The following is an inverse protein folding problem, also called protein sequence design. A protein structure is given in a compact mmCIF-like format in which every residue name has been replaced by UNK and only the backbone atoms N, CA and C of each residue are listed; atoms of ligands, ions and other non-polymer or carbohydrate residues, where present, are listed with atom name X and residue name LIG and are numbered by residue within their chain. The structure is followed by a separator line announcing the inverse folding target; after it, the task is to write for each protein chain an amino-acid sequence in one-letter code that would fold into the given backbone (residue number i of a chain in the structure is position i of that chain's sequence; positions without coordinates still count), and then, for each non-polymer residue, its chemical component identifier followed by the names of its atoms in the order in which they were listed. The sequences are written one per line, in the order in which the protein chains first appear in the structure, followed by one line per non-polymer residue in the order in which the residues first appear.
data_IF_475609746950
#
_entry.id   IF_475609746950
#
_cell.length_a   1.000
_cell.length_b   1.000
_cell.length_c   1.000
_cell.angle_alpha   90.00
_cell.angle_beta   90.00
_cell.angle_gamma   90.00
#
_symmetry.space_group_name_H-M   'P 1'
#
loop_
_entity.id
_entity.type
_entity.pdbx_description
1 polymer ?
#
# COMPACT_ATOMS: atom_id res chain seq x y z
N UNK A 1 -0.67 16.81 -12.11
CA UNK A 1 -1.52 15.84 -11.96
C UNK A 1 -1.20 14.75 -12.99
N UNK A 2 -0.92 13.62 -12.99
CA UNK A 2 -1.19 12.02 -14.02
C UNK A 2 -2.46 12.74 -14.26
N UNK A 3 -3.10 12.37 -15.83
CA UNK A 3 -4.14 11.89 -16.72
C UNK A 3 -3.77 10.54 -16.45
N UNK A 4 -5.03 9.58 -16.73
CA UNK A 4 -5.47 8.40 -17.21
C UNK A 4 -4.96 8.46 -18.59
N UNK A 5 -4.82 9.53 -19.11
CA UNK A 5 -4.37 9.77 -20.81
C UNK A 5 -6.02 10.32 -21.36
N UNK A 6 -6.86 10.48 -22.38
CA UNK A 6 -7.69 10.65 -23.12
C UNK A 6 -7.85 9.63 -23.99
N UNK A 7 -7.08 8.13 -24.08
CA UNK A 7 -7.27 6.95 -24.82
C UNK A 7 -6.68 5.85 -24.39
N UNK A 8 -7.25 4.80 -24.62
CA UNK A 8 -6.63 3.70 -24.61
C UNK A 8 -5.41 3.51 -24.71
N UNK A 9 -5.22 4.00 -26.11
CA UNK A 9 -4.05 3.36 -26.90
C UNK A 9 -2.81 4.27 -25.94
N UNK A 10 -2.73 5.40 -25.05
CA UNK A 10 -1.66 6.24 -24.61
C UNK A 10 -1.38 5.00 -23.44
N UNK A 11 -1.84 4.13 -22.96
CA UNK A 11 -1.89 3.15 -21.83
C UNK A 11 -0.93 1.53 -22.23
N UNK A 12 -0.99 1.63 -23.59
CA UNK A 12 -0.70 0.17 -24.48
C UNK A 12 0.87 0.74 -24.68
N UNK A 13 1.35 1.95 -25.15
CA UNK A 13 2.79 2.48 -25.61
C UNK A 13 3.60 2.98 -23.84
N UNK A 14 4.42 2.23 -24.47
CA UNK A 14 5.78 2.62 -23.31
C UNK A 14 6.33 3.94 -23.71
N UNK A 15 5.26 5.00 -24.08
CA UNK A 15 5.52 6.23 -24.71
C UNK A 15 6.79 6.69 -23.71
N UNK A 16 8.29 7.48 -23.79
CA UNK A 16 9.19 7.68 -23.07
C UNK A 16 8.58 8.63 -21.72
N UNK A 17 7.83 8.11 -21.15
CA UNK A 17 7.06 9.15 -20.09
C UNK A 17 8.55 9.99 -19.51
N UNK A 18 8.76 10.86 -19.64
CA UNK A 18 9.93 11.51 -18.92
C UNK A 18 9.58 12.03 -17.94
N UNK A 19 9.57 11.18 -16.60
CA UNK A 19 9.11 11.40 -15.54
C UNK A 19 9.84 12.63 -14.92
N UNK A 20 11.22 12.86 -15.12
CA UNK A 20 11.90 13.67 -14.38
C UNK A 20 11.70 14.93 -14.76
N UNK A 21 11.46 15.30 -16.00
CA UNK A 21 11.03 16.67 -16.99
C UNK A 21 9.38 16.31 -16.25
N UNK A 22 8.32 15.92 -15.97
CA UNK A 22 6.81 15.86 -15.80
C UNK A 22 6.74 16.14 -14.30
N UNK A 23 7.95 15.53 -13.42
CA UNK A 23 7.99 15.20 -12.22
C UNK A 23 8.46 16.93 -11.45
N UNK A 24 9.62 17.29 -12.07
CA UNK A 24 10.56 18.54 -12.08
C UNK A 24 9.48 19.63 -12.37
N UNK A 25 8.51 19.78 -13.03
CA UNK A 25 7.61 20.90 -13.81
C UNK A 25 6.52 20.53 -12.95
N UNK A 26 5.99 19.48 -12.17
CA UNK A 26 4.78 19.25 -11.50
C UNK A 26 5.45 19.46 -10.07
N UNK A 27 6.60 19.41 -9.55
CA UNK A 27 7.00 19.85 -8.43
C UNK A 27 7.09 21.70 -8.40
N UNK A 28 7.87 22.37 -9.68
CA UNK A 28 7.84 23.33 -9.79
C UNK A 28 6.23 24.19 -9.61
N UNK A 29 5.28 23.92 -10.44
CA UNK A 29 3.92 23.77 -9.71
C UNK A 29 3.26 23.83 -8.89
N UNK A 30 3.80 22.65 -7.98
CA UNK A 30 3.24 22.83 -6.69
C UNK A 30 4.12 23.54 -5.83
N UNK A 31 5.07 23.82 -6.25
CA UNK A 31 5.85 24.96 -5.46
C UNK A 31 5.25 26.32 -5.51
N UNK A 32 5.11 26.78 -6.79
CA UNK A 32 4.55 27.91 -7.07
C UNK A 32 3.08 28.00 -6.44
N UNK A 33 2.40 27.20 -6.61
CA UNK A 33 1.22 27.36 -6.04
C UNK A 33 0.97 27.23 -4.43
N UNK A 34 1.75 26.20 -3.80
CA UNK A 34 2.16 25.74 -2.38
C UNK A 34 2.77 27.80 -1.60
N UNK A 35 3.49 28.12 -2.61
CA UNK A 35 3.72 29.85 -2.00
C UNK A 35 2.88 30.48 -2.30
N UNK A 36 1.62 30.12 -3.31
CA UNK A 36 0.31 31.28 -3.12
C UNK A 36 -0.92 30.85 -2.13
N UNK A 37 -0.76 29.63 -2.16
CA UNK A 37 -2.43 28.98 -1.79
C UNK A 37 -1.74 28.01 -0.43
N UNK A 38 -0.36 28.06 -0.08
CA UNK A 38 -0.24 27.20 1.40
C UNK A 38 0.25 25.71 0.91
N UNK A 39 0.39 24.97 1.61
CA UNK A 39 1.26 23.62 1.47
C UNK A 39 0.00 22.71 1.24
N UNK A 40 0.14 21.72 0.14
CA UNK A 40 -0.83 21.00 -0.51
C UNK A 40 -1.74 20.13 0.62
N UNK A 41 -2.53 19.90 0.86
CA UNK A 41 -2.83 18.73 1.61
C UNK A 41 -3.84 18.20 0.61
N UNK A 42 -4.23 16.91 1.09
CA UNK A 42 -4.64 15.72 0.08
C UNK A 42 -5.63 16.09 1.10
N UNK A 43 -6.26 17.39 0.92
CA UNK A 43 -8.13 17.91 1.50
C UNK A 43 -8.83 17.87 0.34
N UNK A 44 -9.79 17.07 -0.21
CA UNK A 44 -10.69 17.29 -1.35
C UNK A 44 -11.00 18.45 -1.59
N UNK A 45 -11.31 18.91 -2.86
CA UNK A 45 -12.09 20.35 -2.84
C UNK A 45 -13.48 19.96 -2.44
N UNK A 46 -13.74 19.38 -1.89
CA UNK A 46 -15.22 19.07 -1.53
C UNK A 46 -15.57 18.71 0.11
N UNK A 47 -16.58 18.31 0.53
CA UNK A 47 -16.97 18.29 2.03
C UNK A 47 -16.93 16.88 2.35
N UNK A 48 -16.41 15.98 1.93
CA UNK A 48 -16.52 14.76 2.02
C UNK A 48 -16.12 13.87 0.89
N UNK A 49 -15.95 12.77 1.20
CA UNK A 49 -15.92 11.69 0.49
C UNK A 49 -17.27 11.33 -0.15
N UNK A 50 -17.27 10.45 -1.86
CA UNK A 50 -18.47 10.05 -2.11
C UNK A 50 -18.39 8.82 -1.67
N UNK A 51 -19.52 8.93 -0.45
CA UNK A 51 -19.99 7.83 0.64
C UNK A 51 -20.65 6.64 0.10
N UNK A 52 -20.99 6.61 -1.63
CA UNK A 52 -21.38 5.62 -2.30
C UNK A 52 -20.51 4.53 -2.70
N UNK A 53 -19.31 5.58 -3.60
CA UNK A 53 -18.08 4.71 -3.71
C UNK A 53 -16.86 4.20 -2.57
N UNK A 54 -16.98 4.80 -1.75
CA UNK A 54 -16.03 4.52 -0.34
C UNK A 54 -16.62 4.09 0.69
N UNK A 55 -17.51 3.65 1.12
CA UNK A 55 -18.69 3.16 1.81
C UNK A 55 -17.34 1.53 2.51
N UNK A 56 -17.00 1.67 3.80
CA UNK A 56 -16.08 0.52 3.99
C UNK A 56 -17.27 -0.83 4.34
N UNK A 57 -18.38 -0.21 4.90
CA UNK A 57 -19.33 -1.34 5.40
C UNK A 57 -19.72 -2.41 4.31
N UNK A 58 -19.61 -2.27 3.03
CA UNK A 58 -20.00 -2.93 2.27
C UNK A 58 -18.57 -3.98 1.54
N UNK A 59 -18.89 -5.29 1.28
CA UNK A 59 -18.18 -5.89 0.59
C UNK A 59 -17.62 -5.81 -0.69
N UNK A 60 -16.54 -5.69 -0.85
CA UNK A 60 -16.02 -5.17 -2.16
C UNK A 60 -15.37 -6.78 -2.85
N UNK A 61 -15.72 -7.03 -4.07
CA UNK A 61 -15.18 -8.59 -4.50
C UNK A 61 -14.22 -8.51 -6.09
N UNK A 62 -13.49 -9.60 -6.30
CA UNK A 62 -13.22 -9.27 -7.80
C UNK A 62 -12.86 -10.89 -7.68
N UNK A 63 -13.17 -11.22 -9.40
CA UNK A 63 -12.95 -12.49 -10.28
C UNK A 63 -11.30 -12.64 -10.17
N UNK A 64 -11.17 -11.19 -10.69
CA UNK A 64 -9.34 -11.35 -11.21
C UNK A 64 -8.19 -12.33 -10.45
N UNK A 65 -7.63 -13.08 -11.48
CA UNK A 65 -6.42 -13.83 -10.66
C UNK A 65 -5.12 -12.45 -10.10
N UNK A 66 -5.00 -11.22 -9.99
CA UNK A 66 -4.58 -10.50 -10.01
C UNK A 66 -4.82 -9.37 -9.09
N UNK A 67 -5.71 -9.49 -7.89
CA UNK A 67 -6.40 -8.58 -7.16
C UNK A 67 -5.17 -7.87 -6.59
N UNK A 68 -5.03 -6.21 -6.46
CA UNK A 68 -4.00 -5.32 -5.25
C UNK A 68 -4.93 -4.73 -4.42
N UNK A 69 -4.47 -4.82 -3.17
CA UNK A 69 -5.23 -3.44 -2.51
C UNK A 69 -3.87 -2.49 -2.40
N UNK A 70 -4.04 -1.20 -2.42
CA UNK A 70 -3.58 -0.36 -1.87
C UNK A 70 -3.96 0.78 -0.94
N UNK A 71 -3.56 0.63 0.64
CA UNK A 71 -4.44 1.12 1.26
C UNK A 71 -2.98 2.81 1.81
N UNK A 72 -3.12 4.05 1.74
CA UNK A 72 -2.42 5.13 2.49
C UNK A 72 -2.92 6.05 3.26
N UNK A 73 -2.27 5.86 3.95
CA UNK A 73 -2.56 6.83 5.23
C UNK A 73 -2.57 7.91 4.77
N UNK A 74 -3.82 8.95 5.09
CA UNK A 74 -4.07 10.16 4.73
C UNK A 74 -3.89 11.30 6.17
N UNK A 75 -3.71 10.69 6.94
CA UNK A 75 -3.76 11.41 8.22
C UNK A 75 -2.59 12.49 8.23
N UNK A 76 -2.35 13.83 9.30
CA UNK A 76 -2.05 14.90 9.10
C UNK A 76 -0.11 14.88 9.39
N UNK A 77 -0.23 13.83 9.96
CA UNK A 77 1.48 13.21 10.00
C UNK A 77 2.26 12.79 8.23
N UNK A 78 1.41 12.25 7.33
CA UNK A 78 1.63 12.56 6.25
C UNK A 78 1.75 13.14 5.30
N UNK A 79 1.28 14.50 6.06
CA UNK A 79 1.47 16.25 4.77
C UNK A 79 1.15 16.02 3.36
N UNK A 80 2.07 16.16 2.61
CA UNK A 80 1.66 16.25 0.87
C UNK A 80 1.70 14.74 0.63
N UNK A 81 2.58 13.99 1.25
CA UNK A 81 3.15 12.28 0.57
C UNK A 81 1.64 11.76 -0.34
N UNK A 82 0.05 11.57 0.87
CA UNK A 82 -0.58 10.90 0.33
C UNK A 82 -1.29 11.49 -1.21
N UNK A 83 -0.91 12.67 -1.56
CA UNK A 83 -1.33 13.22 -2.55
C UNK A 83 -0.36 12.78 -3.82
N UNK A 84 1.18 12.72 -3.46
CA UNK A 84 1.75 12.35 -4.04
C UNK A 84 1.63 11.16 -4.35
N UNK A 85 1.32 10.52 -3.96
CA UNK A 85 0.94 8.68 -4.01
C UNK A 85 -0.24 8.56 -5.38
N UNK A 86 -0.94 9.14 -4.93
CA UNK A 86 -2.79 9.19 -5.13
C UNK A 86 -1.92 9.32 -6.73
N UNK A 87 -1.29 11.17 -6.94
CA UNK A 87 -1.02 11.23 -8.28
C UNK A 87 -0.11 10.24 -8.75
N UNK A 88 0.65 9.41 -8.56
CA UNK A 88 1.21 8.21 -9.41
C UNK A 88 0.87 7.02 -9.28
N UNK A 89 -0.29 6.61 -8.89
CA UNK A 89 -1.42 5.50 -8.96
C UNK A 89 -1.48 4.91 -10.57
N UNK A 90 -2.02 5.83 -11.36
CA UNK A 90 -2.10 5.83 -12.62
C UNK A 90 -0.82 5.21 -13.34
N UNK A 91 0.31 5.30 -12.91
CA UNK A 91 1.69 4.93 -13.17
C UNK A 91 1.76 3.53 -12.99
N UNK A 92 1.79 3.54 -11.29
CA UNK A 92 1.82 1.67 -11.16
C UNK A 92 0.68 0.83 -12.18
N UNK A 93 -0.57 1.33 -12.43
CA UNK A 93 -1.37 0.25 -13.17
C UNK A 93 -0.96 0.49 -14.49
N UNK A 94 -0.39 1.55 -14.54
CA UNK A 94 -0.16 0.78 -16.10
C UNK A 94 0.95 0.34 -16.74
N UNK A 95 2.41 0.13 -15.29
CA UNK A 95 3.32 -0.24 -15.05
C UNK A 95 3.01 -1.84 -15.12
N UNK A 96 2.03 -2.11 -14.12
CA UNK A 96 1.64 -3.44 -13.53
C UNK A 96 0.88 -4.20 -14.45
N UNK A 97 -0.19 -3.68 -15.03
CA UNK A 97 -0.79 -4.36 -16.39
C UNK A 97 -0.24 -4.69 -17.30
N UNK A 98 1.06 -4.28 -17.81
CA UNK A 98 2.02 -5.02 -18.94
C UNK A 98 2.22 -6.08 -18.47
N UNK A 99 2.29 -6.54 -17.23
CA UNK A 99 2.54 -7.47 -17.06
C UNK A 99 1.86 -8.84 -16.38
N UNK A 100 0.92 -8.19 -16.07
CA UNK A 100 -0.58 -9.00 -15.33
C UNK A 100 -2.11 -8.05 -15.82
N UNK A 101 -2.15 -8.51 -17.21
CA UNK A 101 -3.33 -7.22 -17.66
C UNK A 101 -4.85 -7.53 -17.28
N UNK A 102 -4.95 -8.10 -16.43
CA UNK A 102 -5.78 -8.84 -15.29
C UNK A 102 -6.35 -7.93 -13.88
N UNK A 103 -4.80 -7.34 -13.91
CA UNK A 103 -4.78 -6.70 -12.92
C UNK A 103 -5.85 -5.65 -12.30
N UNK A 104 -6.51 -5.79 -11.36
CA UNK A 104 -7.68 -5.08 -10.75
C UNK A 104 -7.39 -4.39 -9.69
N UNK A 105 -7.59 -3.44 -9.20
CA UNK A 105 -6.64 -2.15 -7.92
C UNK A 105 -8.14 -2.29 -7.12
N UNK A 106 -8.33 -2.00 -5.37
CA UNK A 106 -8.71 -1.45 -5.38
C UNK A 106 -7.72 -0.46 -4.02
N UNK A 107 -8.26 0.80 -3.85
CA UNK A 107 -7.81 1.89 -3.42
C UNK A 107 -8.30 1.97 -1.71
N UNK A 108 -7.53 2.42 -0.68
CA UNK A 108 -8.36 2.46 0.65
C UNK A 108 -7.46 3.59 1.30
N UNK A 109 -7.91 4.65 1.87
CA UNK A 109 -7.79 6.00 2.85
C UNK A 109 -7.71 5.75 4.28
N UNK A 110 -6.67 5.30 5.07
CA UNK A 110 -6.64 5.26 6.64
C UNK A 110 -6.53 6.11 6.99
N UNK A 111 -7.66 6.68 7.79
CA UNK A 111 -7.14 8.04 9.06
C UNK A 111 -7.29 7.28 10.50
N UNK A 112 -7.81 7.96 11.41
CA UNK A 112 -7.72 7.93 12.40
C UNK A 112 -9.19 8.03 13.23
N UNK A 113 -10.13 6.73 13.49
CA UNK A 113 -11.23 6.23 14.29
C UNK A 113 -11.42 7.02 15.53
N UNK A 114 -10.47 7.91 16.13
CA UNK A 114 -10.76 8.85 17.27
C UNK A 114 -10.96 10.07 17.09
N UNK A 115 -10.88 10.88 16.08
CA UNK A 115 -10.41 11.87 15.05
C UNK A 115 -11.31 12.06 14.21
N UNK A 116 -11.29 11.38 13.23
CA UNK A 116 -11.86 11.74 11.68
C UNK A 116 -13.41 11.43 11.56
N UNK A 117 -13.81 11.73 10.17
CA UNK A 117 -15.21 11.44 10.16
C UNK A 117 -15.39 10.43 9.64
N UNK A 118 -14.59 10.43 8.69
CA UNK A 118 -14.39 9.28 7.60
C UNK A 118 -12.90 8.42 8.24
N UNK A 119 -12.83 7.56 8.98
CA UNK A 119 -11.04 7.08 9.60
C UNK A 119 -10.56 5.86 8.57
N UNK A 120 -11.99 5.44 7.71
CA UNK A 120 -11.48 4.36 6.75
C UNK A 120 -12.61 4.57 5.50
N UNK A 121 -11.72 4.65 4.28
CA UNK A 121 -12.31 4.86 2.90
C UNK A 121 -11.64 3.83 2.15
N UNK A 122 -13.02 3.06 1.76
CA UNK A 122 -12.61 2.04 0.33
C UNK A 122 -13.03 2.19 -1.12
N UNK A 123 -12.49 1.50 -1.66
CA UNK A 123 -13.04 1.45 -3.42
C UNK A 123 -13.69 0.20 -3.61
N UNK A 124 -14.08 -0.37 -4.78
CA UNK A 124 -14.28 -1.32 -5.08
C UNK A 124 -12.89 -2.25 -6.15
N UNK A 125 -12.94 -2.82 -6.61
CA UNK A 125 -12.07 -3.43 -7.38
C UNK A 125 -12.41 -3.12 -8.64
N UNK A 126 -11.62 -2.26 -9.70
CA UNK A 126 -11.38 -1.66 -10.80
C UNK A 126 -10.41 -1.72 -11.67
N UNK A 127 -10.28 -1.57 -13.21
CA UNK A 127 -9.26 -0.98 -13.78
C UNK A 127 -8.95 -0.12 -14.41
N UNK A 128 -8.60 0.19 -15.44
CA UNK A 128 -8.55 1.19 -16.60
C UNK A 128 -9.02 2.55 -16.25
N UNK A 129 -9.86 2.93 -16.63
CA UNK A 129 -10.51 4.23 -16.33
C UNK A 129 -10.75 4.45 -15.49
N UNK A 130 -12.08 3.26 -14.55
CA UNK A 130 -12.51 3.41 -13.79
C UNK A 130 -11.90 3.07 -12.13
N UNK A 131 -10.51 3.70 -12.43
CA UNK A 131 -9.68 3.73 -11.08
C UNK A 131 -9.61 5.23 -11.03
N UNK A 132 -9.75 5.93 -12.08
CA UNK A 132 -9.34 7.70 -11.97
C UNK A 132 -11.12 7.90 -11.01
N UNK A 133 -12.37 7.25 -11.35
CA UNK A 133 -13.49 7.53 -10.69
C UNK A 133 -13.20 7.32 -8.99
N UNK A 134 -13.16 6.22 -8.91
CA UNK A 134 -12.57 5.67 -7.77
C UNK A 134 -11.16 6.12 -7.01
N UNK A 135 -10.10 6.84 -7.69
CA UNK A 135 -9.86 7.39 -6.49
C UNK A 135 -10.24 9.11 -6.44
N UNK A 136 -11.07 9.76 -7.28
CA UNK A 136 -11.60 10.88 -7.03
C UNK A 136 -12.54 10.81 -5.90
N UNK A 137 -13.27 9.79 -5.44
CA UNK A 137 -14.31 9.33 -4.62
C UNK A 137 -13.46 9.88 -3.37
N UNK A 138 -12.17 9.44 -2.91
CA UNK A 138 -11.41 9.54 -1.67
C UNK A 138 -11.18 10.99 -0.99
N UNK A 139 -11.59 11.17 0.28
CA UNK A 139 -11.28 12.62 0.67
C UNK A 139 -10.07 12.30 1.65
N UNK A 140 -9.47 13.07 1.93
CA UNK A 140 -7.79 13.02 2.90
C UNK A 140 -8.75 14.37 3.92
N UNK A 141 -9.07 13.49 4.92
CA UNK A 141 -9.36 14.74 6.21
C UNK A 141 -8.05 15.75 6.76
N UNK A 142 -6.95 14.69 6.56
CA UNK A 142 -5.79 15.32 7.02
C UNK A 142 -5.95 15.55 8.73
N UNK A 143 -6.93 14.27 9.38
CA UNK A 143 -7.13 14.58 10.79
C UNK A 143 -5.84 13.67 11.33
N UNK A 144 -5.99 13.02 12.43
CA UNK A 144 -5.04 12.36 13.38
C UNK A 144 -4.98 13.18 14.29
N UNK A 145 -5.75 12.65 15.89
CA UNK A 145 -5.92 13.24 16.75
C UNK A 145 -4.12 12.89 17.94
N UNK A 146 -4.14 11.43 17.98
CA UNK A 146 -3.52 11.27 18.15
C UNK A 146 -1.86 10.18 17.59
N UNK A 147 -0.91 10.00 18.09
CA UNK A 147 0.30 9.10 17.02
C UNK A 147 -0.35 8.11 16.37
N UNK A 148 -0.65 7.51 16.97
CA UNK A 148 -1.22 5.53 16.86
C UNK A 148 -2.31 6.32 15.81
N UNK A 149 -2.61 5.52 14.34
CA UNK A 149 -3.22 5.34 13.42
C UNK A 149 -4.43 4.21 13.55
N UNK A 150 -5.14 4.46 12.62
CA UNK A 150 -6.23 2.92 12.53
C UNK A 150 -6.17 2.17 11.44
N UNK A 151 -4.76 1.46 11.52
CA UNK A 151 -4.38 0.42 10.58
C UNK A 151 -5.26 -1.13 10.92
N UNK A 152 -5.76 -0.91 12.31
CA UNK A 152 -5.64 -2.48 12.35
C UNK A 152 -7.34 -2.75 12.10
N UNK A 153 -7.93 -1.51 12.00
CA UNK A 153 -9.72 -1.48 11.14
C UNK A 153 -9.61 -1.21 9.89
N UNK A 154 -8.47 -1.01 9.10
CA UNK A 154 -8.17 -1.30 7.33
C UNK A 154 -7.85 -2.59 7.65
N UNK A 155 -6.87 -3.17 8.34
CA UNK A 155 -6.42 -4.75 8.43
C UNK A 155 -8.02 -5.76 8.53
N UNK A 156 -8.93 -5.38 9.58
CA UNK A 156 -10.19 -5.84 10.09
C UNK A 156 -11.20 -5.97 8.84
N UNK A 157 -11.25 -4.59 8.19
CA UNK A 157 -11.61 -4.60 6.59
C UNK A 157 -11.16 -5.70 5.63
N UNK A 158 -9.75 -5.57 5.70
CA UNK A 158 -9.55 -6.54 4.27
C UNK A 158 -9.91 -8.18 4.51
N UNK A 159 -9.94 -8.65 5.95
CA UNK A 159 -10.11 -10.01 6.48
C UNK A 159 -12.07 -10.12 6.34
N UNK A 160 -12.21 -9.11 6.51
CA UNK A 160 -13.84 -9.34 6.41
C UNK A 160 -14.65 -8.77 5.24
N UNK A 161 -14.11 -7.91 4.58
CA UNK A 161 -15.14 -7.50 3.57
C UNK A 161 -14.45 -7.38 1.94
N UNK A 162 -13.19 -8.14 2.03
CA UNK A 162 -12.22 -8.17 0.68
C UNK A 162 -12.67 -9.62 0.15
N UNK A 163 -13.52 -10.07 -0.78
CA UNK A 163 -13.58 -11.17 -1.17
C UNK A 163 -12.46 -11.64 -2.23
N UNK A 164 -11.32 -12.24 -2.81
CA UNK A 164 -11.02 -12.76 -3.67
C UNK A 164 -11.44 -14.13 -4.15
N UNK A 165 -10.43 -14.55 -5.47
CA UNK A 165 -11.10 -16.10 -5.63
C UNK A 165 -10.01 -17.12 -4.61
N UNK A 166 -9.89 -18.63 -4.91
CA UNK A 166 -8.95 -19.19 -4.47
C UNK A 166 -7.61 -19.08 -5.31
N UNK A 167 -6.35 -18.64 -4.93
CA UNK A 167 -5.08 -18.17 -5.99
C UNK A 167 -4.24 -19.08 -5.64
N UNK A 168 -3.30 -19.23 -6.52
CA UNK A 168 -2.35 -20.15 -6.30
C UNK A 168 -1.32 -19.38 -6.08
N UNK A 169 -0.56 -17.96 -6.40
CA UNK A 169 -0.10 -16.99 -5.43
C UNK A 169 -0.91 -15.80 -4.77
N UNK A 170 -0.47 -15.56 -3.81
CA UNK A 170 -0.89 -14.81 -2.96
C UNK A 170 -1.29 -13.16 -3.60
N UNK A 171 -2.10 -12.76 -3.21
CA UNK A 171 -2.44 -11.52 -3.80
C UNK A 171 -1.61 -10.46 -3.14
N UNK A 172 -1.60 -8.96 -3.73
CA UNK A 172 -0.75 -8.16 -2.87
C UNK A 172 -1.29 -7.52 -2.46
N UNK A 173 -0.87 -6.81 -0.69
CA UNK A 173 -1.79 -5.45 -0.10
C UNK A 173 -0.08 -4.63 0.17
N UNK A 174 -0.04 -3.56 -0.53
CA UNK A 174 0.61 -2.40 -0.08
C UNK A 174 0.26 -1.64 0.63
N UNK A 175 0.77 -1.09 1.79
CA UNK A 175 0.58 0.06 3.05
C UNK A 175 1.43 0.70 2.59
N UNK A 176 1.09 2.76 2.32
CA UNK A 176 2.03 3.56 2.71
C UNK A 176 1.79 4.06 4.03
N UNK A 177 2.88 4.28 4.70
CA UNK A 177 2.47 5.18 6.17
C UNK A 177 3.36 5.68 6.66
N UNK A 178 3.43 5.96 8.25
CA UNK A 178 4.64 6.46 8.32
C UNK A 178 3.98 6.53 10.25
N UNK A 179 3.31 6.12 10.81
CA UNK A 179 2.77 5.87 12.44
C UNK A 179 2.83 4.15 12.79
N UNK A 180 2.87 4.23 13.89
CA UNK A 180 2.20 3.01 14.82
C UNK A 180 0.66 2.76 14.64
N UNK A 181 0.26 1.78 14.14
CA UNK A 181 -1.28 1.39 14.37
C UNK A 181 -1.63 1.23 15.86
N UNK A 182 -3.41 1.52 16.47
CA UNK A 182 -3.60 1.38 17.72
C UNK A 182 -3.16 0.07 18.03
N UNK A 183 -3.18 0.10 19.43
CA UNK A 183 -3.38 -1.42 19.76
C UNK A 183 -4.24 -2.86 19.79
N UNK A 184 -5.12 -2.08 19.95
CA UNK A 184 -6.93 -2.83 19.35
C UNK A 184 -7.72 -1.80 18.73
N UNK A 185 -8.29 -2.96 17.94
CA UNK A 185 -9.53 -2.27 17.39
C UNK A 185 -10.96 -2.68 18.14
N UNK A 186 -11.38 -2.08 18.67
CA UNK A 186 -12.83 -2.26 19.08
C UNK A 186 -13.80 -2.53 18.85
N UNK A 187 -14.76 -3.56 19.46
CA UNK A 187 -15.41 -3.93 18.54
C UNK A 187 -16.83 -2.49 18.87
N UNK A 188 -17.22 -1.66 19.25
CA UNK A 188 -17.87 -0.16 18.74
C UNK A 188 -17.33 0.04 17.68
N UNK A 189 -15.97 0.23 17.08
CA UNK A 189 -15.53 1.21 16.09
C UNK A 189 -15.97 0.17 14.69
N UNK A 190 -15.40 -1.32 15.01
CA UNK A 190 -15.92 -2.08 13.94
C UNK A 190 -17.25 -2.16 13.45
N UNK A 191 -18.45 -1.95 14.29
CA UNK A 191 -19.72 -1.49 14.31
C UNK A 191 -20.22 -0.87 13.87
N UNK A 192 -19.27 0.96 14.50
CA UNK A 192 -19.41 1.71 13.84
C UNK A 192 -19.07 1.76 12.15
N UNK A 193 -17.60 1.63 12.01
CA UNK A 193 -17.17 2.18 10.46
C UNK A 193 -17.26 0.89 10.06
N UNK A 194 -17.40 -0.47 10.27
CA UNK A 194 -17.63 -1.14 9.02
C UNK A 194 -19.00 -2.19 8.87
N UNK A 195 -19.76 -1.98 10.29
CA UNK A 195 -20.92 -2.62 10.73
C UNK A 195 -21.03 -4.16 10.99
N UNK A 196 -19.80 -4.24 11.75
CA UNK A 196 -19.58 -5.43 11.66
C UNK A 196 -20.00 -5.55 13.80
N UNK A 197 -20.28 -6.72 13.72
CA UNK A 197 -20.67 -7.04 15.38
C UNK A 197 -19.52 -7.56 15.86
N UNK A 198 -18.14 -7.64 16.24
CA UNK A 198 -17.16 -8.29 16.28
C UNK A 198 -16.93 -7.62 17.29
N UNK A 199 -15.92 -8.64 18.28
CA UNK A 199 -15.50 -8.20 19.68
C UNK A 199 -14.27 -7.69 19.48
N UNK A 200 -13.53 -7.19 20.67
CA UNK A 200 -12.39 -6.14 20.70
C UNK A 200 -11.02 -7.18 20.33
N UNK A 201 -10.29 -6.65 18.69
CA UNK A 201 -9.11 -7.57 18.81
C UNK A 201 -7.84 -6.68 18.87
N UNK A 202 -6.52 -7.27 18.49
CA UNK A 202 -5.76 -7.12 19.07
C UNK A 202 -5.32 -7.19 17.25
N UNK A 203 -4.45 -5.47 17.50
CA UNK A 203 -4.36 -5.02 15.81
C UNK A 203 -3.28 -6.08 15.09
N UNK A 204 -2.26 -5.90 16.05
CA UNK A 204 -0.96 -7.44 15.34
C UNK A 204 -1.82 -8.43 15.25
N UNK A 205 -1.99 -9.29 15.69
CA UNK A 205 -2.74 -10.25 15.64
C UNK A 205 -3.75 -10.28 14.44
N UNK A 206 -4.36 -9.24 14.22
CA UNK A 206 -5.40 -9.01 13.07
C UNK A 206 -4.31 -8.69 11.41
N UNK A 207 -3.73 -8.38 11.61
CA UNK A 207 -2.37 -8.04 10.47
C UNK A 207 -1.65 -9.46 9.94
N UNK A 208 -1.27 -10.63 11.46
CA UNK A 208 -0.61 -11.45 11.26
C UNK A 208 -1.72 -12.46 10.27
N UNK A 209 -3.13 -12.30 10.68
CA UNK A 209 -4.02 -13.34 9.70
C UNK A 209 -4.47 -12.09 8.45
N UNK A 210 -4.10 -11.13 7.95
CA UNK A 210 -3.72 -10.45 6.63
C UNK A 210 -3.13 -11.66 6.11
N UNK A 211 -1.96 -11.18 6.70
CA UNK A 211 -0.74 -11.82 6.07
C UNK A 211 -0.87 -13.47 5.37
N UNK A 212 -1.70 -14.02 6.15
CA UNK A 212 -1.73 -15.57 5.69
C UNK A 212 -2.48 -16.03 4.10
N UNK A 213 -3.22 -14.77 3.51
CA UNK A 213 -4.05 -14.83 2.29
C UNK A 213 -3.29 -13.49 1.54
N UNK A 214 -2.57 -12.48 1.80
CA UNK A 214 -1.85 -11.42 1.25
C UNK A 214 -0.36 -11.31 1.14
N UNK A 215 0.20 -11.29 0.53
CA UNK A 215 1.38 -10.64 0.06
C UNK A 215 1.27 -9.08 0.82
N UNK A 216 1.15 -8.59 2.11
CA UNK A 216 1.79 -7.81 2.54
C UNK A 216 2.89 -6.84 2.77
N UNK A 217 2.80 -5.58 2.19
CA UNK A 217 4.46 -4.75 2.61
C UNK A 217 3.97 -3.33 3.04
N UNK A 218 4.48 -3.10 4.16
CA UNK A 218 4.34 -1.68 5.20
C UNK A 218 5.59 -0.86 4.43
N UNK A 219 5.52 0.10 3.65
CA UNK A 219 6.15 1.06 2.54
C UNK A 219 6.09 2.08 4.09
N UNK A 220 7.19 2.69 4.39
CA UNK A 220 7.66 3.32 5.49
C UNK A 220 7.96 4.59 5.20
N UNK A 221 7.13 6.06 5.77
CA UNK A 221 7.49 7.37 5.51
C UNK A 221 9.13 7.43 5.79
N UNK A 222 9.96 8.08 5.41
CA UNK A 222 11.38 8.23 6.04
C UNK A 222 10.75 9.43 7.07
N UNK A 223 11.55 9.57 7.98
CA UNK A 223 11.39 10.57 9.01
C UNK A 223 9.99 10.79 9.89
N UNK A 224 9.07 9.59 9.70
CA UNK A 224 8.00 9.80 10.52
C UNK A 224 8.15 9.16 11.62
N UNK A 225 7.03 9.20 11.85
CA UNK A 225 6.41 9.26 13.76
C UNK A 225 6.59 8.02 14.97
N UNK A 226 7.76 8.51 16.10
CA UNK A 226 7.82 7.30 16.48
C UNK A 226 8.93 6.00 16.14
N UNK A 227 9.80 6.23 15.45
CA UNK A 227 10.86 5.61 14.52
C UNK A 227 10.77 4.17 14.63
N UNK A 228 11.58 3.65 16.11
CA UNK A 228 11.75 2.27 16.47
C UNK A 228 10.06 1.71 16.89
N UNK A 229 9.49 2.78 17.66
CA UNK A 229 8.06 1.81 17.93
C UNK A 229 7.41 1.27 16.80
N UNK A 230 7.03 2.02 16.10
CA UNK A 230 6.28 2.31 14.50
C UNK A 230 6.65 0.46 13.73
N UNK A 231 8.34 0.88 13.51
CA UNK A 231 9.15 -0.59 12.93
C UNK A 231 8.74 -1.59 14.05
N UNK A 232 9.35 -1.90 15.01
CA UNK A 232 9.04 -2.61 16.35
C UNK A 232 7.48 -3.58 16.02
N UNK A 233 6.36 -2.88 16.32
CA UNK A 233 4.81 -3.46 16.02
C UNK A 233 4.53 -3.53 14.88
N UNK A 234 5.14 -2.82 13.21
CA UNK A 234 5.16 -2.99 12.13
C UNK A 234 5.89 -4.40 11.63
N UNK A 235 6.94 -4.62 12.28
CA UNK A 235 7.77 -6.13 12.50
C UNK A 235 7.11 -6.70 13.33
N UNK A 236 6.43 -6.79 14.15
CA UNK A 236 6.17 -7.66 15.21
C UNK A 236 4.41 -8.20 13.93
N UNK A 237 3.71 -7.50 13.53
CA UNK A 237 2.32 -7.56 12.59
C UNK A 237 2.83 -8.27 11.22
N UNK A 238 4.01 -8.15 10.65
CA UNK A 238 3.98 -8.63 8.92
C UNK A 238 5.33 -9.15 8.91
N UNK A 239 6.60 -8.93 10.04
CA UNK A 239 7.66 -9.44 8.97
C UNK A 239 8.69 -8.34 8.79
N UNK A 240 9.95 -8.41 9.11
CA UNK A 240 11.26 -7.41 8.62
C UNK A 240 11.27 -7.39 7.70
N UNK A 241 11.22 -8.24 6.51
CA UNK A 241 11.30 -8.11 5.31
C UNK A 241 9.53 -7.47 4.41
N UNK A 242 8.94 -7.48 4.90
CA UNK A 242 7.37 -6.78 4.76
C UNK A 242 7.74 -5.11 5.38
N UNK A 243 8.81 -4.78 5.87
CA UNK A 243 8.31 -3.04 6.39
C UNK A 243 9.84 -2.83 5.25
N UNK A 244 9.34 -1.97 4.58
CA UNK A 244 10.45 -1.29 3.54
C UNK A 244 11.14 -0.04 4.06
N UNK A 245 11.87 0.19 4.60
CA UNK A 245 12.38 1.45 4.45
C UNK A 245 12.89 2.66 3.46
N UNK A 246 12.29 3.42 2.62
CA UNK A 246 12.64 4.12 1.49
C UNK A 246 13.61 4.69 1.88
N UNK A 247 14.18 5.34 0.89
CA UNK A 247 15.43 6.59 1.49
C UNK A 247 14.71 7.63 0.31
N UNK A 248 13.71 7.95 -0.05
CA UNK A 248 13.09 8.86 -0.96
C UNK A 248 11.83 8.53 -0.88
N UNK A 249 10.99 9.54 0.07
CA UNK A 249 9.69 9.85 -0.05
C UNK A 249 8.92 9.75 -1.24
N UNK A 250 9.30 10.37 -2.25
CA UNK A 250 8.93 10.84 -3.68
C UNK A 250 8.98 9.96 -4.80
N UNK A 251 9.40 8.41 -4.25
CA UNK A 251 9.84 7.22 -5.20
C UNK A 251 8.85 5.98 -4.34
N UNK A 252 8.08 6.42 -3.94
CA UNK A 252 7.08 5.35 -3.17
C UNK A 252 6.58 4.52 -3.65
N UNK A 253 6.07 5.03 -4.75
CA UNK A 253 5.16 3.85 -5.75
C UNK A 253 6.28 3.52 -6.79
N UNK A 254 7.20 3.68 -6.94
CA UNK A 254 8.58 2.97 -7.73
C UNK A 254 9.06 1.80 -6.60
N UNK A 255 9.02 1.60 -5.63
CA UNK A 255 9.08 0.84 -4.28
C UNK A 255 8.04 -0.43 -4.50
N UNK A 256 6.72 0.07 -4.23
CA UNK A 256 5.59 -0.85 -4.77
C UNK A 256 5.48 -1.58 -6.36
N UNK A 257 5.55 -0.35 -7.15
CA UNK A 257 5.90 -1.60 -8.31
C UNK A 257 6.92 -2.42 -8.16
N UNK A 258 8.04 -2.18 -7.92
CA UNK A 258 9.33 -3.07 -7.80
C UNK A 258 9.23 -4.11 -7.10
N UNK A 259 8.47 -4.02 -6.16
CA UNK A 259 8.50 -4.78 -4.99
C UNK A 259 7.90 -6.32 -6.01
N UNK A 260 6.51 -5.71 -6.21
CA UNK A 260 5.28 -6.38 -7.17
C UNK A 260 5.74 -7.09 -8.35
N UNK A 261 6.85 -6.15 -9.15
CA UNK A 261 7.40 -6.88 -10.61
C UNK A 261 8.12 -7.57 -10.10
N UNK A 262 9.11 -7.91 -9.19
CA UNK A 262 10.07 -8.48 -8.32
C UNK A 262 9.44 -9.89 -8.26
N UNK A 263 8.38 -9.86 -7.54
CA UNK A 263 7.82 -10.94 -7.02
C UNK A 263 6.93 -11.69 -7.91
N UNK A 264 6.53 -11.14 -8.96
CA UNK A 264 5.76 -11.49 -10.58
C UNK A 264 6.97 -12.02 -11.35
N UNK A 265 8.47 -12.03 -11.06
CA UNK A 265 9.57 -12.18 -12.04
C UNK A 265 9.80 -11.57 -13.35
N UNK A 266 9.19 -10.31 -12.88
CA UNK A 266 9.54 -9.23 -14.38
C UNK A 266 10.50 -8.13 -13.65
N UNK A 267 11.00 -8.70 -12.76
CA UNK A 267 12.28 -7.62 -12.13
C UNK A 267 12.95 -6.75 -13.11
N UNK A 268 13.54 -7.69 -14.07
CA UNK A 268 14.39 -7.36 -14.96
C UNK A 268 14.03 -6.03 -16.38
N UNK A 269 12.34 -6.14 -16.74
CA UNK A 269 11.73 -5.61 -17.27
C UNK A 269 11.18 -4.38 -16.46
N UNK A 270 10.92 -4.06 -14.83
CA UNK A 270 10.86 -3.13 -14.49
C UNK A 270 11.73 -2.20 -14.82
N UNK A 271 13.22 -2.92 -14.48
CA UNK A 271 14.67 -2.12 -14.11
C UNK A 271 14.84 -1.33 -15.76
N UNK A 272 14.50 -2.28 -16.59
CA UNK A 272 14.49 -1.32 -18.22
C UNK A 272 13.32 -0.40 -18.58
N UNK A 273 12.15 -0.34 -18.08
CA UNK A 273 11.31 0.13 -18.62
C UNK A 273 11.54 1.65 -17.57
N UNK A 274 11.68 1.68 -16.00
CA UNK A 274 12.87 2.48 -15.33
C UNK A 274 13.59 3.81 -15.96
N UNK A 275 14.86 3.07 -16.15
CA UNK A 275 15.41 3.29 -17.03
C UNK A 275 15.28 4.21 -18.56
N UNK A 276 13.96 4.03 -19.18
CA UNK A 276 13.83 4.98 -20.12
C UNK A 276 13.22 6.21 -19.77
N UNK A 277 12.67 6.58 -18.77
CA UNK A 277 11.95 7.09 -17.58
C UNK A 277 13.15 7.95 -16.44
N UNK A 278 13.93 7.49 -15.96
CA UNK A 278 14.71 8.31 -14.82
C UNK A 278 15.84 8.06 -14.91
N UNK A 279 16.90 8.68 -14.64
CA UNK A 279 18.53 8.32 -14.51
C UNK A 279 18.72 7.05 -14.16
N UNK A 280 19.59 6.64 -14.60
CA UNK A 280 20.59 5.07 -14.33
C UNK A 280 20.86 5.08 -13.04
N UNK A 281 21.28 6.11 -12.32
CA UNK A 281 22.02 6.00 -10.74
C UNK A 281 20.91 5.76 -9.73
N UNK A 282 19.71 6.90 -10.23
CA UNK A 282 18.91 6.28 -9.34
C UNK A 282 17.22 5.25 -9.65
N UNK A 283 18.06 4.51 -10.76
CA UNK A 283 17.52 3.34 -10.66
C UNK A 283 18.31 1.61 -10.12
N UNK A 284 19.42 2.40 -10.25
CA UNK A 284 19.99 1.38 -9.84
C UNK A 284 20.40 1.03 -8.24
N UNK A 285 20.46 2.08 -7.68
CA UNK A 285 19.92 2.72 -5.84
C UNK A 285 18.46 2.26 -5.52
N UNK A 286 17.50 1.98 -6.39
CA UNK A 286 16.40 1.77 -6.06
C UNK A 286 16.48 -0.13 -6.10
N UNK A 287 16.80 -0.60 -7.99
CA UNK A 287 17.25 -1.64 -7.46
C UNK A 287 17.99 -2.91 -6.35
N UNK A 288 19.29 -1.65 -6.01
CA UNK A 288 19.85 -2.31 -4.97
C UNK A 288 18.78 -2.79 -3.67
N UNK A 289 18.74 -1.49 -3.57
CA UNK A 289 17.55 -1.59 -2.38
C UNK A 289 16.62 -2.78 -2.07
N UNK A 290 15.86 -2.87 -3.41
CA UNK A 290 14.72 -4.24 -3.68
C UNK A 290 15.54 -5.58 -3.70
N UNK A 291 16.63 -5.17 -3.76
CA UNK A 291 17.13 -6.57 -3.96
C UNK A 291 17.81 -7.17 -2.60
N UNK A 292 18.18 -6.43 -1.64
CA UNK A 292 17.73 -6.57 -0.68
C UNK A 292 16.81 -7.36 0.27
N UNK A 293 15.33 -7.48 -0.26
CA UNK A 293 14.59 -7.83 0.43
C UNK A 293 14.03 -9.09 -0.19
N UNK A 294 13.09 -9.86 0.60
CA UNK A 294 12.85 -10.80 0.24
C UNK A 294 11.79 -10.83 -1.09
N UNK A 295 11.96 -11.77 -2.05
CA UNK A 295 11.11 -11.50 -3.00
C UNK A 295 9.63 -11.70 -3.05
N UNK A 296 9.36 -12.67 -2.20
CA UNK A 296 8.22 -13.22 -1.52
C UNK A 296 8.36 -13.47 -0.44
N UNK A 297 7.04 -13.83 0.34
CA UNK A 297 7.05 -13.95 2.29
C UNK A 297 7.13 -15.20 1.94
N UNK A 298 8.31 -15.76 2.49
CA UNK A 298 8.61 -16.96 3.02
C UNK A 298 7.51 -18.02 3.83
N UNK A 299 6.07 -18.36 3.95
CA UNK A 299 5.64 -18.85 4.74
C UNK A 299 5.48 -19.75 5.35
N UNK A 300 5.24 -20.08 6.73
CA UNK A 300 5.33 -21.28 7.50
C UNK A 300 4.32 -22.60 6.22
N UNK A 301 4.86 -23.38 6.29
CA UNK A 301 4.09 -24.38 5.41
C UNK A 301 2.64 -25.37 6.61
N UNK A 302 2.77 -25.17 7.77
CA UNK A 302 1.81 -25.59 8.40
C UNK A 302 0.59 -24.26 8.69
N UNK A 303 0.74 -23.47 8.36
CA UNK A 303 0.02 -22.06 9.18
C UNK A 303 -0.54 -20.90 8.42
N UNK A 304 0.40 -21.03 7.15
CA UNK A 304 0.66 -19.81 5.99
C UNK A 304 1.26 -18.97 6.48
N UNK A 305 1.35 -18.40 7.99
CA UNK A 305 2.49 -17.53 8.45
C UNK A 305 3.59 -17.12 7.88
N UNK A 306 3.66 -15.62 7.84
CA UNK A 306 4.84 -15.46 7.70
C UNK A 306 5.86 -15.85 8.19
N UNK A 307 7.00 -16.27 8.07
CA UNK A 307 8.35 -16.62 8.92
C UNK A 307 9.34 -15.30 9.28
N UNK A 308 9.24 -15.02 10.40
CA UNK A 308 10.17 -13.46 10.74
C UNK A 308 11.97 -13.85 10.82
N UNK A 309 12.67 -12.94 10.43
CA UNK A 309 14.52 -13.51 10.55
C UNK A 309 15.03 -14.40 9.22
N UNK A 310 14.20 -14.36 7.99
CA UNK A 310 14.76 -15.18 7.21
C UNK A 310 15.58 -14.43 6.36
N UNK A 311 15.55 -13.20 6.09
CA UNK A 311 16.78 -12.37 5.57
C UNK A 311 17.74 -12.95 5.42
N UNK A 312 18.08 -12.79 7.16
CA UNK A 312 19.47 -13.07 7.56
C UNK A 312 19.88 -14.80 7.79
N UNK A 313 19.22 -15.84 7.27
CA UNK A 313 19.24 -17.25 7.09
C UNK A 313 19.45 -17.87 5.97
N UNK A 314 20.50 -18.66 5.97
CA UNK A 314 21.28 -19.05 5.05
C UNK A 314 20.04 -20.62 4.76
N UNK A 315 19.68 -20.94 3.17
CA UNK A 315 19.08 -22.80 2.78
C UNK A 315 19.61 -23.29 3.63
N UNK A 316 18.16 -23.99 3.98
CA UNK A 316 18.55 -25.22 5.07
C UNK A 316 18.30 -25.06 6.52
N UNK A 317 18.16 -23.77 6.85
CA UNK A 317 18.02 -22.64 8.05
C UNK A 317 16.95 -23.58 8.73
N UNK A 318 16.90 -23.85 10.32
CA UNK A 318 15.49 -23.97 11.03
C UNK A 318 15.02 -22.82 11.36
N UNK A 319 13.90 -22.50 11.05
CA UNK A 319 13.42 -21.22 12.07
C UNK A 319 11.98 -21.90 12.83
N UNK A 320 11.70 -21.06 13.79
CA UNK A 320 10.54 -21.77 14.75
C UNK A 320 9.60 -20.52 14.25
N UNK A 321 8.26 -21.08 13.62
CA UNK A 321 7.48 -20.27 13.00
C UNK A 321 6.63 -19.32 14.64
N UNK A 322 6.93 -18.49 14.67
CA UNK A 322 6.33 -17.70 16.48
C UNK A 322 4.44 -17.85 16.09
N UNK A 323 3.93 -18.20 15.01
CA UNK A 323 2.39 -18.38 14.92
C UNK A 323 2.02 -19.71 15.81
N UNK A 324 2.42 -20.72 15.07
CA UNK A 324 2.01 -21.58 15.30
C UNK A 324 3.61 -22.77 16.15
N UNK A 325 3.91 -22.64 16.31
CA UNK A 325 5.64 -22.72 17.19
C UNK A 325 6.13 -24.19 16.44
N UNK A 326 5.27 -24.20 14.79
CA UNK A 326 6.66 -25.10 14.19
C UNK A 326 7.86 -25.02 14.03
N UNK A 327 8.82 -26.18 13.73
CA UNK A 327 10.02 -25.77 13.08
C UNK A 327 10.10 -26.49 11.63
N UNK A 328 10.41 -25.18 11.01
CA UNK A 328 10.28 -25.07 9.52
C UNK A 328 12.08 -25.01 9.30
N UNK A 329 12.22 -25.39 8.22
CA UNK A 329 13.52 -25.69 7.12
C UNK A 329 13.18 -24.81 6.11
N UNK A 330 14.48 -23.34 5.66
CA UNK A 330 14.23 -22.78 4.77
C UNK A 330 14.59 -23.25 3.69
N UNK A 331 14.07 -22.73 2.57
CA UNK A 331 14.51 -23.87 1.23
C UNK A 331 15.78 -23.33 0.72
#
# INVERSE_FOLDING_TARGET
MYSWGDGMDDWAKPAAYRFDAKTTESRKKDAARSEAEGPRSYRGKGTGPNVQLTDPKKRVSTTTKTPLVIGVDVTGSMQTWPAEIFDRLPLLYQTLSQYKPDLEISFAAIGDTKSDRWPLQVTKFSKGFDLEEQLKAIYGEGGGGDIPESYGVFASWVLNHVEVPTLEERPFLIVFGDAPMHAKIRGSEAKEFLGDDLQDADSVATWMNVTRTWNTFFLRRPGGVKGDETDQQWIAALGDQQVVHMDDEGRAVDYAMGLIARSWGFFGDFQQNMRARQDDTKVAALADQLSKLAPKVVACPQCGAPLRGTAALTSGARVSCVFCQSIVQLP
#
